data_IF_300181078285
#
_entry.id   IF_300181078285
#
_cell.length_a   1.000
_cell.length_b   1.000
_cell.length_c   1.000
_cell.angle_alpha   90.00
_cell.angle_beta   90.00
_cell.angle_gamma   90.00
#
_symmetry.space_group_name_H-M   'P 1'
#
loop_
_entity.id
_entity.type
_entity.pdbx_description
1 polymer ?
#
# COMPACT_ATOMS: atom_id res chain seq x y z
N UNK A 1 3.23 7.12 -1.89
CA UNK A 1 4.06 6.71 -0.47
C UNK A 1 2.47 6.56 0.23
N UNK A 2 2.33 6.42 1.60
CA UNK A 2 1.44 6.35 2.30
C UNK A 2 0.43 7.64 2.48
N UNK A 3 0.81 8.69 2.58
CA UNK A 3 0.11 10.35 2.58
C UNK A 3 -0.78 9.82 1.18
N UNK A 4 0.15 10.01 0.16
CA UNK A 4 -0.47 10.17 -1.00
C UNK A 4 -1.83 9.19 -0.95
N UNK A 5 -1.80 8.01 -0.45
CA UNK A 5 -2.38 7.20 -1.26
C UNK A 5 -4.04 7.66 -0.16
N UNK A 6 -3.63 8.10 1.30
CA UNK A 6 -4.71 8.32 1.75
C UNK A 6 -5.66 9.55 1.33
N UNK A 7 -4.47 10.82 0.59
CA UNK A 7 -5.34 11.82 0.18
C UNK A 7 -5.86 11.68 -1.10
N UNK A 8 -5.46 10.74 -1.75
CA UNK A 8 -6.21 9.97 -2.68
C UNK A 8 -7.65 9.08 -2.22
N UNK A 9 -7.67 8.60 -1.42
CA UNK A 9 -8.85 7.94 -0.86
C UNK A 9 -9.81 8.94 -0.44
N UNK A 10 -9.09 10.23 0.33
CA UNK A 10 -9.94 11.53 0.85
C UNK A 10 -10.76 11.79 -0.68
N UNK A 11 -10.37 11.79 -1.58
CA UNK A 11 -10.52 12.89 -2.68
C UNK A 11 -11.14 11.65 -3.44
N UNK A 12 -11.44 10.55 -3.32
CA UNK A 12 -12.46 10.04 -4.33
C UNK A 12 -13.42 9.26 -3.03
N UNK A 13 -13.24 8.39 -2.16
CA UNK A 13 -14.66 8.29 -1.27
C UNK A 13 -15.33 9.16 -0.88
N UNK A 14 -16.46 9.22 -1.72
CA UNK A 14 -17.45 10.18 -1.36
C UNK A 14 -18.87 9.98 -0.46
N UNK A 15 -18.80 8.62 -0.43
CA UNK A 15 -19.96 7.74 0.48
C UNK A 15 -18.94 6.68 1.24
N UNK A 16 -18.95 6.23 2.58
CA UNK A 16 -19.13 5.00 3.24
C UNK A 16 -20.65 4.95 3.79
N UNK A 17 -20.71 3.51 3.11
CA UNK A 17 -22.26 2.95 3.90
C UNK A 17 -21.61 2.07 5.26
N UNK A 18 -22.36 1.73 6.29
CA UNK A 18 -21.69 0.72 7.63
C UNK A 18 -22.53 -0.56 6.76
N UNK A 19 -21.92 -1.41 7.12
CA UNK A 19 -22.90 -2.68 6.81
C UNK A 19 -22.67 -3.65 8.11
N UNK A 20 -23.90 -4.46 8.41
CA UNK A 20 -23.82 -4.72 9.73
C UNK A 20 -23.11 -6.28 9.70
N UNK A 21 -22.04 -6.50 8.84
CA UNK A 21 -21.46 -7.87 8.57
C UNK A 21 -20.49 -7.89 7.38
N UNK A 22 -19.52 -8.41 7.35
CA UNK A 22 -18.85 -8.49 5.87
C UNK A 22 -17.24 -7.31 6.13
N UNK A 23 -16.47 -7.71 4.92
CA UNK A 23 -15.04 -6.88 5.01
C UNK A 23 -15.40 -5.40 3.97
N UNK A 24 -14.84 -4.96 4.45
CA UNK A 24 -14.92 -3.33 3.18
C UNK A 24 -14.72 -3.58 1.43
N UNK A 25 -16.06 -3.03 1.07
CA UNK A 25 -16.12 -3.67 -0.34
C UNK A 25 -16.68 -2.34 -1.40
N UNK A 26 -16.05 -2.56 -2.28
CA UNK A 26 -16.25 -1.52 -3.57
C UNK A 26 -18.54 -1.56 -3.62
N UNK A 27 -18.80 0.03 -3.30
CA UNK A 27 -20.18 -0.12 -3.41
C UNK A 27 -20.60 -0.79 -4.88
N UNK A 28 -21.90 -0.59 -5.44
CA UNK A 28 -22.61 -0.90 -6.31
C UNK A 28 -23.01 0.28 -7.27
N UNK A 29 -22.94 2.12 -6.21
CA UNK A 29 -22.97 2.92 -7.03
C UNK A 29 -21.90 4.01 -7.50
N UNK A 30 -20.46 3.38 -7.82
CA UNK A 30 -19.58 3.87 -8.52
C UNK A 30 -18.23 3.61 -7.60
N UNK A 31 -16.69 4.42 -7.93
CA UNK A 31 -15.85 4.09 -7.55
C UNK A 31 -15.67 4.75 -6.37
N UNK A 32 -16.48 6.13 -6.00
CA UNK A 32 -16.67 6.39 -4.38
C UNK A 32 -17.24 6.30 -3.16
N UNK A 33 -18.03 5.04 -3.58
CA UNK A 33 -19.11 4.92 -2.38
C UNK A 33 -18.14 3.10 -1.91
N UNK A 34 -18.45 3.07 -0.66
CA UNK A 34 -17.68 1.79 -0.06
C UNK A 34 -18.39 1.51 1.38
N UNK A 35 -18.65 0.27 0.98
CA UNK A 35 -19.23 -0.47 2.14
C UNK A 35 -18.10 -1.07 2.99
N UNK A 36 -18.38 -0.50 4.32
CA UNK A 36 -17.29 -0.93 5.96
C UNK A 36 -18.62 -1.54 6.70
N UNK A 37 -18.00 -2.72 7.03
CA UNK A 37 -18.40 -3.87 7.99
C UNK A 37 -18.30 -3.28 9.46
N UNK A 38 -18.54 -3.65 10.72
CA UNK A 38 -18.01 -3.89 12.04
C UNK A 38 -16.42 -3.89 12.24
N UNK A 39 -15.95 -2.61 12.82
CA UNK A 39 -14.93 -2.48 13.28
C UNK A 39 -14.77 -2.84 14.83
N UNK A 40 -13.48 -3.87 14.91
CA UNK A 40 -13.81 -4.46 16.19
C UNK A 40 -12.39 -3.88 17.07
N UNK A 41 -11.43 -3.15 16.56
CA UNK A 41 -10.12 -2.80 16.96
C UNK A 41 -9.64 -1.11 15.97
N UNK A 42 -8.26 -0.35 16.59
CA UNK A 42 -8.23 0.56 16.07
C UNK A 42 -7.46 1.36 14.70
N UNK A 43 -6.90 -0.32 14.36
CA UNK A 43 -6.12 -0.03 12.97
C UNK A 43 -6.55 -0.98 11.84
N UNK A 44 -7.71 -1.72 12.50
CA UNK A 44 -8.40 -2.70 11.76
C UNK A 44 -9.45 -1.91 10.91
N UNK A 45 -9.73 -0.12 10.71
CA UNK A 45 -10.96 0.64 10.22
C UNK A 45 -9.80 1.41 9.07
N UNK A 46 -8.60 1.69 8.79
CA UNK A 46 -8.06 2.16 8.56
C UNK A 46 -7.26 0.87 7.38
N UNK A 47 -6.72 -0.26 7.38
CA UNK A 47 -6.60 -1.43 6.60
C UNK A 47 -7.78 -2.12 6.12
N UNK A 48 -9.17 -2.11 6.27
CA UNK A 48 -10.05 -2.10 5.50
C UNK A 48 -10.26 -0.63 4.87
N UNK A 49 -10.49 0.52 4.86
CA UNK A 49 -10.76 1.54 4.02
C UNK A 49 -9.69 1.32 2.57
N UNK A 50 -8.39 1.23 3.07
CA UNK A 50 -6.87 0.88 2.60
C UNK A 50 -7.50 -0.18 1.31
N UNK A 51 -7.95 -1.13 1.59
CA UNK A 51 -8.25 -2.74 0.88
C UNK A 51 -9.30 -2.17 0.21
N UNK A 52 -10.66 -2.17 0.86
CA UNK A 52 -11.65 -1.33 -0.35
C UNK A 52 -11.91 -0.43 -1.14
N UNK A 53 -10.96 0.43 -1.02
CA UNK A 53 -10.47 1.50 -1.70
C UNK A 53 -9.66 1.11 -2.91
N UNK A 54 -8.84 0.09 -2.68
CA UNK A 54 -8.04 -0.59 -3.96
C UNK A 54 -8.65 -1.30 -4.51
N UNK A 55 -9.78 -2.25 -4.11
CA UNK A 55 -10.45 -3.08 -4.47
C UNK A 55 -11.02 -2.17 -5.49
N UNK A 56 -11.76 -0.91 -5.60
CA UNK A 56 -12.77 -0.24 -6.18
C UNK A 56 -12.06 0.60 -7.09
N UNK A 57 -10.87 1.15 -6.98
CA UNK A 57 -10.27 1.59 -7.85
C UNK A 57 -9.75 0.73 -9.04
N UNK A 58 -8.83 -0.78 -8.73
CA UNK A 58 -9.17 -2.08 -9.60
C UNK A 58 -10.10 -1.92 -10.48
N UNK A 59 -11.43 -2.38 -9.73
CA UNK A 59 -12.75 -2.47 -10.31
C UNK A 59 -12.86 -1.17 -11.62
N UNK A 60 -12.92 -0.16 -10.96
CA UNK A 60 -12.97 0.97 -11.91
C UNK A 60 -12.12 1.03 -13.14
N UNK A 61 -10.75 0.51 -12.90
CA UNK A 61 -9.61 0.64 -13.50
C UNK A 61 -10.55 -0.29 -14.97
N UNK A 62 -11.09 -1.83 -14.82
CA UNK A 62 -11.39 -2.96 -15.36
C UNK A 62 -12.56 -2.81 -16.31
N UNK A 63 -13.37 -1.49 -15.56
CA UNK A 63 -14.64 -0.93 -16.42
C UNK A 63 -14.29 -0.14 -17.75
N UNK A 64 -13.23 0.12 -17.94
CA UNK A 64 -12.83 1.40 -18.73
C UNK A 64 -11.43 0.64 -19.82
N UNK A 65 -10.47 -0.32 -19.16
CA UNK A 65 -9.66 -1.28 -19.90
C UNK A 65 -9.85 -2.34 -20.07
N UNK A 66 -9.23 -2.87 -20.93
CA UNK A 66 -8.76 -4.72 -20.51
C UNK A 66 -7.57 -4.47 -20.15
N UNK A 67 -7.35 -5.18 -18.92
CA UNK A 67 -6.61 -5.51 -18.26
C UNK A 67 -6.13 -6.78 -18.65
N UNK A 68 -6.78 -7.97 -18.96
CA UNK A 68 -6.27 -8.83 -19.34
C UNK A 68 -7.43 -9.28 -20.47
N UNK A 69 -6.69 -10.20 -21.37
CA UNK A 69 -7.48 -10.75 -21.91
C UNK A 69 -8.23 -12.05 -22.11
N UNK A 70 -7.97 -12.93 -21.15
CA UNK A 70 -8.98 -13.94 -20.50
C UNK A 70 -8.54 -13.84 -19.21
N UNK A 71 -9.96 -15.15 -18.73
CA UNK A 71 -9.46 -15.42 -17.43
C UNK A 71 -10.11 -16.78 -17.13
N UNK A 72 -9.71 -17.11 -15.90
CA UNK A 72 -9.82 -18.77 -15.84
C UNK A 72 -9.72 -19.93 -16.50
N UNK A 73 -8.75 -19.80 -17.75
CA UNK A 73 -8.60 -20.25 -18.61
C UNK A 73 -7.22 -21.64 -17.98
N UNK A 74 -6.47 -20.43 -17.25
CA UNK A 74 -4.77 -20.93 -16.56
C UNK A 74 -5.17 -20.75 -15.24
N UNK A 75 -4.85 -21.72 -14.12
CA UNK A 75 -4.86 -21.16 -12.35
C UNK A 75 -3.74 -20.95 -12.53
N UNK A 76 -3.02 -19.91 -11.25
CA UNK A 76 -2.07 -19.35 -11.02
C UNK A 76 -1.81 -19.42 -9.39
N UNK A 77 -0.37 -20.02 -9.22
CA UNK A 77 -0.39 -20.31 -8.06
C UNK A 77 -0.34 -18.89 -6.92
N UNK A 78 -0.72 -18.64 -5.72
CA UNK A 78 -0.72 -17.19 -4.78
C UNK A 78 0.77 -17.04 -4.43
N UNK A 79 1.86 -16.38 -4.08
CA UNK A 79 3.23 -16.57 -3.68
C UNK A 79 3.12 -16.47 -1.99
N UNK A 80 1.60 -15.73 -1.47
CA UNK A 80 1.65 -15.49 -0.55
C UNK A 80 0.54 -16.66 0.59
N UNK A 81 0.23 -17.85 -0.39
CA UNK A 81 -0.67 -18.53 0.08
C UNK A 81 -0.09 -20.14 -0.58
N UNK A 82 -0.89 -20.91 -1.04
CA UNK A 82 -0.97 -22.74 -1.67
C UNK A 82 -2.33 -22.53 -2.03
N UNK A 83 -2.72 -21.38 -2.57
CA UNK A 83 -4.28 -21.88 -3.61
C UNK A 83 -3.70 -21.28 -4.69
N UNK A 84 -4.00 -22.13 -5.79
CA UNK A 84 -4.40 -21.57 -7.01
C UNK A 84 -5.32 -20.67 -7.34
N UNK A 85 -5.34 -19.86 -8.35
CA UNK A 85 -6.41 -18.89 -7.97
C UNK A 85 -6.28 -18.52 -10.10
N UNK A 86 -7.46 -18.28 -10.30
CA UNK A 86 -8.00 -17.65 -11.68
C UNK A 86 -6.95 -15.91 -11.76
N UNK A 87 -6.81 -15.47 -13.11
CA UNK A 87 -5.28 -14.73 -13.50
C UNK A 87 -6.43 -13.13 -12.73
N UNK A 88 -7.35 -13.16 -12.59
CA UNK A 88 -8.34 -11.66 -12.38
C UNK A 88 -8.25 -11.81 -10.87
N UNK A 89 -8.72 -12.93 -10.19
CA UNK A 89 -7.88 -13.31 -8.69
C UNK A 89 -6.34 -12.61 -8.37
N UNK A 90 -5.55 -13.15 -8.88
CA UNK A 90 -3.75 -12.85 -8.43
C UNK A 90 -3.88 -11.25 -8.97
N UNK A 91 -4.18 -11.36 -9.98
CA UNK A 91 -4.12 -9.65 -10.23
C UNK A 91 -5.28 -8.65 -9.30
N UNK A 92 -6.03 -9.03 -8.95
CA UNK A 92 -6.98 -8.29 -7.66
C UNK A 92 -6.18 -8.29 -6.19
N UNK A 93 -5.92 -9.18 -5.96
CA UNK A 93 -4.72 -9.42 -4.55
C UNK A 93 -3.23 -9.21 -4.39
N UNK A 94 -2.61 -9.21 -5.84
CA UNK A 94 -1.77 -8.69 -5.70
C UNK A 94 -1.72 -6.73 -5.98
N UNK A 95 -3.22 -6.67 -6.50
CA UNK A 95 -3.10 -4.65 -6.42
C UNK A 95 -3.33 -4.54 -5.14
N UNK A 96 -4.48 -5.43 -4.40
CA UNK A 96 -4.63 -5.07 -2.98
C UNK A 96 -3.13 -4.83 -2.07
N UNK A 97 -2.68 -5.89 -2.11
CA UNK A 97 -1.61 -6.21 -1.50
C UNK A 97 -0.05 -5.08 -1.42
N UNK A 98 0.02 -4.64 -2.59
CA UNK A 98 0.85 -3.92 -3.05
C UNK A 98 0.81 -2.31 -2.32
N UNK A 99 -0.84 -1.93 -2.60
CA UNK A 99 -1.05 -1.03 -2.23
C UNK A 99 -1.25 -1.28 -0.17
N UNK A 100 -1.31 -2.17 0.18
CA UNK A 100 -1.36 -2.19 1.81
C UNK A 100 -0.29 -2.46 2.20
N UNK A 101 0.83 -2.95 1.38
CA UNK A 101 2.03 -3.27 1.56
C UNK A 101 2.84 -1.78 1.68
N UNK A 102 2.33 -0.21 1.42
CA UNK A 102 2.61 0.92 1.69
C UNK A 102 2.48 1.20 3.39
N UNK A 103 1.64 0.74 3.92
CA UNK A 103 1.14 0.95 4.67
C UNK A 103 1.52 -0.22 6.11
N UNK A 104 1.55 -1.40 5.59
CA UNK A 104 2.32 -2.16 6.95
C UNK A 104 3.04 -3.51 5.34
N UNK A 105 4.08 -3.24 5.44
CA UNK A 105 5.31 -4.10 5.13
C UNK A 105 4.74 -5.80 4.87
N UNK A 106 4.11 -6.24 5.67
CA UNK A 106 4.12 -7.49 5.57
C UNK A 106 3.25 -7.92 4.81
N UNK A 107 2.17 -7.35 3.83
CA UNK A 107 1.45 -7.36 2.85
C UNK A 107 2.18 -7.56 1.95
N UNK A 108 3.61 -6.95 1.19
CA UNK A 108 4.32 -7.04 0.09
C UNK A 108 5.08 -8.36 -0.02
N UNK A 109 5.31 -9.15 0.95
CA UNK A 109 5.70 -10.69 0.91
C UNK A 109 5.08 -10.98 -0.23
N UNK A 110 6.08 -11.94 -0.90
CA UNK A 110 5.17 -12.70 -2.48
C UNK A 110 4.78 -11.61 -3.29
N UNK A 111 4.69 -10.19 -3.00
CA UNK A 111 4.05 -9.35 -4.26
C UNK A 111 4.55 -9.10 -5.64
N UNK A 112 6.87 -9.13 -5.33
CA UNK A 112 7.37 -8.74 -6.46
C UNK A 112 7.37 -9.86 -7.43
N UNK A 113 7.00 -11.35 -6.59
CA UNK A 113 7.13 -12.45 -7.45
C UNK A 113 5.40 -12.85 -8.14
N UNK A 114 4.36 -12.02 -7.55
CA UNK A 114 3.33 -12.30 -8.27
C UNK A 114 3.28 -11.36 -9.43
N UNK A 115 3.82 -10.31 -9.38
CA UNK A 115 4.25 -8.98 -10.27
C UNK A 115 4.90 -9.66 -11.59
N UNK A 116 6.13 -10.41 -11.22
CA UNK A 116 6.63 -11.45 -12.43
C UNK A 116 5.63 -12.59 -12.68
N UNK A 117 4.82 -12.96 -12.01
CA UNK A 117 4.00 -14.26 -12.95
C UNK A 117 2.75 -13.52 -13.28
N UNK A 118 2.64 -12.37 -13.51
CA UNK A 118 1.48 -11.73 -14.05
C UNK A 118 2.12 -11.23 -15.37
N UNK A 119 3.12 -10.26 -15.05
CA UNK A 119 3.64 -9.61 -15.90
C UNK A 119 4.39 -10.79 -17.56
N UNK A 120 4.34 -11.94 -17.06
CA UNK A 120 4.71 -13.20 -17.63
C UNK A 120 4.19 -13.86 -18.49
N UNK A 121 2.57 -13.62 -17.78
CA UNK A 121 1.41 -14.46 -18.48
C UNK A 121 0.69 -14.24 -19.12
N UNK A 122 0.34 -15.35 -20.01
CA UNK A 122 -0.19 -14.93 -21.46
C UNK A 122 -1.67 -14.20 -21.79
N UNK A 123 -2.59 -14.01 -20.44
CA UNK A 123 -3.70 -13.85 -20.13
C UNK A 123 -3.34 -12.20 -20.37
N UNK A 124 -2.16 -11.34 -19.89
CA UNK A 124 -2.01 -10.01 -19.45
C UNK A 124 -2.24 -9.07 -20.87
N UNK A 125 -2.57 -8.21 -21.12
CA UNK A 125 -2.97 -7.10 -22.19
C UNK A 125 -1.71 -6.03 -21.81
N UNK A 126 -1.61 -4.97 -23.08
CA UNK A 126 -0.71 -4.06 -23.21
C UNK A 126 -0.87 -3.26 -21.62
N UNK A 127 -2.26 -2.63 -21.17
CA UNK A 127 -2.84 -1.99 -20.17
C UNK A 127 -2.50 -2.62 -19.23
N UNK A 128 -2.56 -3.96 -18.81
CA UNK A 128 -2.30 -4.34 -18.08
C UNK A 128 -1.00 -4.49 -17.52
N UNK A 129 0.15 -4.69 -18.43
CA UNK A 129 1.13 -4.60 -18.10
C UNK A 129 2.08 -2.86 -18.04
N UNK A 130 0.95 -1.87 -18.45
CA UNK A 130 1.21 -0.49 -17.64
C UNK A 130 0.68 -0.35 -16.46
N UNK A 131 -0.34 -1.14 -15.47
CA UNK A 131 -0.81 -0.79 -14.51
C UNK A 131 0.41 -1.91 -13.41
N UNK A 132 1.05 -2.72 -13.97
CA UNK A 132 1.92 -3.65 -13.10
C UNK A 132 3.24 -2.46 -12.60
N UNK A 133 3.63 -2.06 -14.40
CA UNK A 133 4.94 -0.92 -13.98
C UNK A 133 4.46 0.32 -13.05
N UNK A 134 3.29 0.38 -13.28
CA UNK A 134 2.99 1.52 -11.94
C UNK A 134 3.35 0.96 -10.74
N UNK A 135 2.18 0.20 -10.33
CA UNK A 135 2.50 -0.84 -8.91
C UNK A 135 3.92 -1.02 -8.71
N UNK A 136 4.75 -1.46 -9.51
CA UNK A 136 6.18 -1.37 -9.58
C UNK A 136 6.95 -0.31 -8.97
N UNK A 137 6.87 1.17 -9.66
CA UNK A 137 7.13 1.70 -9.44
C UNK A 137 6.59 2.72 -8.20
N UNK A 138 5.49 2.37 -7.69
CA UNK A 138 5.09 2.67 -6.74
C UNK A 138 4.97 2.07 -5.40
N UNK A 139 5.89 0.49 -5.35
CA UNK A 139 6.29 0.07 -4.17
C UNK A 139 7.61 0.02 -4.18
N UNK A 140 8.51 0.41 -5.21
CA UNK A 140 9.90 0.85 -4.86
C UNK A 140 10.17 2.38 -4.65
N UNK A 141 9.61 3.00 -5.16
CA UNK A 141 9.57 4.57 -4.44
C UNK A 141 9.43 4.63 -3.10
N UNK A 142 9.27 3.92 -2.14
CA UNK A 142 8.61 3.55 -0.18
C UNK A 142 10.03 3.29 -0.28
N UNK A 143 10.72 2.46 -0.61
CA UNK A 143 11.79 2.03 0.04
C UNK A 143 13.15 3.09 -0.12
N UNK A 144 13.11 3.79 -1.06
CA UNK A 144 13.96 4.91 -0.94
C UNK A 144 13.88 5.98 -0.25
N UNK A 145 12.94 5.77 0.37
CA UNK A 145 12.65 6.93 1.69
C UNK A 145 13.06 6.24 2.62
N UNK A 146 12.68 5.33 2.76
CA UNK A 146 13.25 4.62 3.95
C UNK A 146 15.02 4.11 4.01
N UNK A 147 15.72 4.76 2.94
CA UNK A 147 17.27 4.57 3.13
C UNK A 147 17.36 5.61 3.42
N UNK A 148 17.35 6.68 3.31
CA UNK A 148 17.10 8.14 3.28
C UNK A 148 17.51 8.77 4.32
N UNK A 149 16.92 8.04 5.27
CA UNK A 149 16.77 8.60 7.10
C UNK A 149 17.70 7.32 7.63
N UNK A 150 18.69 6.64 7.72
CA UNK A 150 19.38 6.12 7.93
C UNK A 150 20.94 6.75 8.18
N UNK A 151 21.08 7.72 7.12
CA UNK A 151 22.65 8.19 6.99
C UNK A 151 22.47 9.14 7.66
N UNK A 152 21.67 10.12 8.26
CA UNK A 152 21.62 11.07 9.31
C UNK A 152 21.94 10.97 10.84
N UNK A 153 22.48 9.43 11.17
CA UNK A 153 22.91 9.80 12.63
C UNK A 153 23.72 10.78 12.68
N UNK A 154 23.54 12.08 13.56
CA UNK A 154 24.46 12.90 13.74
C UNK A 154 25.44 12.41 14.85
N UNK A 155 26.53 12.22 14.21
CA UNK A 155 27.91 11.61 15.43
C UNK A 155 28.02 12.99 16.33
N UNK A 156 28.32 12.71 17.29
CA UNK A 156 28.45 13.83 18.20
C UNK A 156 30.07 14.45 17.97
N UNK A 157 30.70 14.88 17.15
CA UNK A 157 31.86 15.25 17.00
C UNK A 157 32.46 16.11 18.57
N UNK A 158 33.07 15.17 19.51
CA UNK A 158 33.74 16.13 20.64
C UNK A 158 34.89 16.64 20.32
N UNK A 159 34.95 17.76 20.47
CA UNK A 159 36.62 18.33 20.36
C UNK A 159 36.68 19.36 21.77
N UNK A 160 36.91 19.14 22.85
CA UNK A 160 37.44 19.49 23.98
C UNK A 160 38.79 20.39 23.48
N UNK A 161 38.99 21.51 24.53
CA UNK A 161 39.68 22.52 25.65
C UNK A 161 38.92 23.88 25.50
N UNK A 162 38.83 24.26 26.56
CA UNK A 162 39.80 25.02 27.38
C UNK A 162 39.35 25.04 28.53
N UNK A 163 40.14 25.00 29.52
CA UNK A 163 40.12 25.34 31.27
C UNK A 163 40.35 26.97 31.36
N UNK A 164 39.69 27.78 31.75
CA UNK A 164 39.78 28.96 32.81
C UNK A 164 38.89 29.17 33.92
N UNK A 165 39.48 28.96 35.08
CA UNK A 165 39.49 29.25 36.55
C UNK A 165 39.27 30.30 36.85
N UNK A 166 37.95 31.00 37.27
CA UNK A 166 37.74 31.66 38.23
C UNK A 166 37.03 32.25 39.13
N UNK A 167 36.88 32.30 40.35
CA UNK A 167 36.46 32.39 41.51
C UNK A 167 35.41 33.69 41.69
N UNK A 168 34.49 33.69 41.59
CA UNK A 168 33.87 35.10 42.59
C UNK A 168 32.68 34.13 43.04
N UNK A 169 32.63 34.26 44.33
CA UNK A 169 30.92 34.18 45.44
C UNK A 169 30.05 35.20 45.10
N UNK A 170 29.05 34.95 45.29
CA UNK A 170 27.90 36.37 45.29
C UNK A 170 26.82 35.49 46.03
N UNK A 171 27.00 36.15 47.34
CA UNK A 171 26.01 36.02 48.85
C UNK A 171 24.34 36.84 47.89
N UNK A 172 23.44 35.74 48.54
CA UNK A 172 22.33 35.92 48.54
C UNK A 172 21.62 36.87 49.90
N UNK A 173 21.28 38.14 50.16
CA UNK A 173 20.41 38.52 51.14
C UNK A 173 19.07 37.97 51.44
#
# INVERSE_FOLDING_TARGET
AVPDQAAEAARTLTTLTPLSAGAAAPGHHGPGALGSGPVTGADEPALGLLSGFRRAKLRALGEVTDLYALDGTWEHRTPWGNEHVTFSRLLAETYERAGLGLYDPRFLTGVPEALDMIENAAEVTVDGKQLIAAVRKEISGTRSAAGKNRGRSLSPSGDGANVLVSDRKVTFE
#
